data_IF_974645512849
#
_entry.id   IF_974645512849
#
_cell.length_a   1.000
_cell.length_b   1.000
_cell.length_c   1.000
_cell.angle_alpha   90.00
_cell.angle_beta   90.00
_cell.angle_gamma   90.00
#
_symmetry.space_group_name_H-M   'P 1'
#
loop_
_entity.id
_entity.type
_entity.pdbx_description
1 polymer ?
#
# COMPACT_ATOMS: atom_id res chain seq x y z
N UNK A 1 25.33 42.89 -31.80
CA UNK A 1 24.91 41.99 -30.49
C UNK A 1 23.63 41.17 -30.84
N UNK A 2 24.25 39.92 -31.29
CA UNK A 2 23.29 38.76 -31.32
C UNK A 2 23.12 38.24 -30.22
N UNK A 3 21.80 38.02 -29.57
CA UNK A 3 21.10 37.00 -28.32
C UNK A 3 21.69 35.75 -28.53
N UNK A 4 22.27 35.41 -27.14
CA UNK A 4 22.57 34.20 -27.11
C UNK A 4 21.50 33.58 -26.09
N UNK A 5 20.42 33.62 -25.94
CA UNK A 5 19.63 32.53 -25.30
C UNK A 5 19.72 31.51 -25.48
N UNK A 6 20.74 31.16 -25.06
CA UNK A 6 21.16 29.65 -24.69
C UNK A 6 19.72 28.71 -24.17
N UNK A 7 19.02 28.45 -25.52
CA UNK A 7 17.68 26.96 -24.79
C UNK A 7 18.35 26.30 -23.75
N UNK A 8 18.19 26.59 -22.56
CA UNK A 8 18.53 25.03 -21.55
C UNK A 8 18.22 24.12 -21.95
N UNK A 9 19.10 22.73 -22.43
CA UNK A 9 18.88 21.90 -22.62
C UNK A 9 18.46 21.16 -21.17
N UNK A 10 17.34 21.08 -20.92
CA UNK A 10 16.47 20.52 -19.42
C UNK A 10 17.17 19.25 -19.93
N UNK A 11 18.14 18.81 -18.93
CA UNK A 11 18.94 17.33 -18.85
C UNK A 11 17.91 17.15 -17.69
N UNK A 12 16.92 15.95 -17.69
CA UNK A 12 16.40 14.78 -17.08
C UNK A 12 16.78 14.68 -15.30
N UNK A 13 18.41 15.50 -15.20
CA UNK A 13 18.88 15.53 -13.81
C UNK A 13 19.01 16.56 -13.48
N UNK A 14 18.80 17.33 -13.69
CA UNK A 14 18.80 18.71 -12.92
C UNK A 14 17.66 18.72 -11.80
N UNK A 15 18.12 18.83 -10.99
CA UNK A 15 17.41 19.08 -9.23
C UNK A 15 16.52 20.26 -9.18
N UNK A 16 17.43 21.53 -9.81
CA UNK A 16 16.88 22.56 -10.07
C UNK A 16 15.75 22.88 -10.72
N UNK A 17 15.40 22.28 -11.85
CA UNK A 17 14.53 22.47 -12.96
C UNK A 17 13.04 21.78 -12.29
N UNK A 18 13.18 20.99 -11.21
CA UNK A 18 12.05 20.38 -10.73
C UNK A 18 11.57 21.61 -9.51
N UNK A 19 12.98 22.40 -9.34
CA UNK A 19 12.24 23.52 -8.28
C UNK A 19 11.36 24.43 -8.96
N UNK A 20 11.87 24.83 -9.87
CA UNK A 20 11.32 25.69 -11.03
C UNK A 20 9.78 25.39 -11.26
N UNK A 21 9.24 24.06 -11.96
CA UNK A 21 8.38 23.24 -12.23
C UNK A 21 7.46 23.36 -10.49
N UNK A 22 7.82 23.17 -9.76
CA UNK A 22 6.91 23.41 -8.34
C UNK A 22 6.57 24.62 -7.77
N UNK A 23 7.11 25.80 -8.15
CA UNK A 23 6.47 27.02 -8.29
C UNK A 23 5.85 27.55 -9.36
N UNK A 24 6.44 26.97 -10.96
CA UNK A 24 5.34 27.05 -11.74
C UNK A 24 4.18 26.50 -11.28
N UNK A 25 4.03 25.50 -10.86
CA UNK A 25 2.67 24.70 -10.21
C UNK A 25 1.45 25.46 -9.46
N UNK A 26 2.13 26.45 -8.99
CA UNK A 26 1.34 27.01 -7.89
C UNK A 26 1.02 28.36 -8.41
N UNK A 27 1.37 28.83 -9.80
CA UNK A 27 0.93 29.51 -10.52
C UNK A 27 0.09 29.65 -11.87
N UNK A 28 0.62 28.46 -12.07
CA UNK A 28 0.05 27.68 -14.16
C UNK A 28 -0.19 26.85 -13.63
N UNK A 29 -1.17 25.90 -13.26
CA UNK A 29 -0.79 24.67 -13.10
C UNK A 29 -0.88 23.65 -14.79
N UNK A 30 -1.77 24.28 -15.85
CA UNK A 30 -1.70 23.85 -16.90
C UNK A 30 -0.41 23.96 -17.73
N UNK A 31 0.73 24.59 -17.61
CA UNK A 31 1.92 24.87 -18.23
C UNK A 31 2.50 23.76 -17.77
N UNK A 32 2.46 24.10 -16.13
CA UNK A 32 3.27 23.11 -15.25
C UNK A 32 3.10 21.40 -15.93
N UNK A 33 1.91 21.41 -15.98
CA UNK A 33 1.41 19.84 -16.38
C UNK A 33 2.12 19.13 -17.91
N UNK A 34 1.78 20.26 -19.02
CA UNK A 34 1.95 20.12 -20.18
C UNK A 34 4.15 20.03 -19.80
N UNK A 35 4.34 20.91 -18.82
CA UNK A 35 5.45 20.43 -19.39
C UNK A 35 6.68 19.24 -18.47
N UNK A 36 5.79 19.18 -17.40
CA UNK A 36 5.88 17.58 -17.22
C UNK A 36 5.82 16.55 -17.73
N UNK A 37 4.63 16.60 -18.83
CA UNK A 37 4.16 15.35 -19.33
C UNK A 37 4.75 15.32 -21.17
N UNK A 38 5.73 16.50 -21.54
CA UNK A 38 7.03 16.35 -21.96
C UNK A 38 8.19 15.90 -21.56
N UNK A 39 8.50 16.06 -20.56
CA UNK A 39 9.63 15.65 -20.30
C UNK A 39 9.35 14.02 -19.46
N UNK A 40 8.03 13.67 -19.32
CA UNK A 40 8.40 11.60 -19.26
C UNK A 40 7.82 11.24 -20.61
N UNK A 41 7.36 11.77 -21.70
CA UNK A 41 7.25 11.49 -22.71
C UNK A 41 8.89 11.31 -23.22
N UNK A 42 9.42 12.31 -23.21
CA UNK A 42 10.98 12.44 -23.30
C UNK A 42 11.55 10.90 -22.76
N UNK A 43 11.27 10.26 -21.32
CA UNK A 43 11.90 9.27 -21.13
C UNK A 43 11.08 8.18 -21.22
N UNK A 44 10.10 7.89 -21.81
CA UNK A 44 9.10 6.54 -22.51
C UNK A 44 9.57 6.77 -23.48
N UNK A 45 10.30 7.26 -24.47
CA UNK A 45 10.85 7.30 -25.84
C UNK A 45 12.27 6.44 -25.54
N UNK A 46 13.09 7.15 -24.64
CA UNK A 46 14.65 6.54 -24.23
C UNK A 46 14.00 4.99 -24.11
N UNK A 47 13.64 4.78 -22.92
CA UNK A 47 13.19 3.23 -22.11
C UNK A 47 12.80 2.13 -23.84
N UNK A 48 11.64 3.64 -24.38
CA UNK A 48 11.31 2.38 -25.24
C UNK A 48 12.61 2.05 -26.60
N UNK A 49 13.41 2.95 -26.49
CA UNK A 49 14.57 2.76 -27.75
C UNK A 49 15.47 1.73 -26.88
N UNK A 50 15.70 1.82 -25.65
CA UNK A 50 16.57 0.32 -25.15
C UNK A 50 15.79 -0.51 -24.88
N UNK A 51 14.53 -0.28 -24.66
CA UNK A 51 13.63 -1.86 -24.69
C UNK A 51 14.14 -2.96 -25.94
N UNK A 52 13.61 -1.86 -27.11
CA UNK A 52 13.72 -2.16 -28.31
C UNK A 52 14.85 -3.16 -28.61
N UNK A 53 16.40 -2.46 -28.34
CA UNK A 53 17.48 -2.98 -28.34
C UNK A 53 17.97 -3.69 -27.66
N UNK A 54 17.93 -3.70 -26.33
CA UNK A 54 17.91 -4.81 -25.43
C UNK A 54 17.35 -6.18 -26.14
N UNK A 55 16.27 -6.38 -26.53
CA UNK A 55 15.20 -7.11 -27.15
C UNK A 55 16.09 -7.60 -28.55
N UNK A 56 16.68 -7.28 -29.33
CA UNK A 56 17.84 -7.37 -30.88
C UNK A 56 19.00 -8.49 -29.91
N UNK A 57 19.77 -7.23 -29.04
CA UNK A 57 21.15 -8.05 -28.04
C UNK A 57 20.74 -9.69 -27.86
N UNK A 58 19.42 -9.59 -27.28
CA UNK A 58 18.91 -10.95 -27.08
C UNK A 58 19.13 -12.11 -28.12
N UNK A 59 18.76 -11.52 -29.33
CA UNK A 59 19.20 -12.35 -30.56
C UNK A 59 20.95 -12.25 -31.22
N UNK A 60 21.28 -11.18 -30.43
CA UNK A 60 22.83 -11.12 -30.93
C UNK A 60 23.96 -12.05 -29.50
N UNK A 61 23.43 -13.01 -28.84
CA UNK A 61 24.17 -13.70 -27.92
C UNK A 61 24.87 -14.60 -28.66
N UNK A 62 26.25 -14.25 -29.16
CA UNK A 62 27.50 -14.93 -29.36
C UNK A 62 28.34 -14.21 -30.01
N UNK A 63 27.88 -12.64 -30.75
CA UNK A 63 28.56 -11.71 -31.54
C UNK A 63 30.13 -11.04 -30.80
N UNK A 64 31.10 -11.29 -31.24
CA UNK A 64 32.27 -10.80 -30.89
C UNK A 64 32.43 -9.10 -31.05
N UNK A 65 31.38 -8.54 -31.90
CA UNK A 65 31.54 -7.02 -32.44
C UNK A 65 30.48 -6.28 -31.24
N UNK A 66 30.26 -7.08 -30.43
CA UNK A 66 29.45 -6.20 -28.95
C UNK A 66 30.82 -5.78 -27.79
N UNK A 67 31.07 -4.71 -27.95
CA UNK A 67 32.37 -4.33 -26.98
C UNK A 67 31.30 -3.34 -26.10
N UNK A 68 32.57 -2.85 -25.16
CA UNK A 68 31.69 -2.34 -24.40
C UNK A 68 31.65 -0.62 -24.75
N UNK A 69 32.88 -0.47 -25.66
CA UNK A 69 33.02 1.26 -26.24
C UNK A 69 32.03 1.11 -27.33
N UNK A 70 31.61 -0.07 -28.15
CA UNK A 70 30.39 0.25 -29.18
C UNK A 70 29.08 0.47 -28.38
N UNK A 71 28.51 -0.36 -26.83
CA UNK A 71 27.58 -0.07 -26.10
C UNK A 71 27.38 1.48 -25.69
N UNK A 72 28.40 2.14 -25.46
CA UNK A 72 28.93 3.21 -24.74
C UNK A 72 28.22 4.31 -26.04
N UNK A 73 28.64 4.02 -27.41
CA UNK A 73 28.47 5.19 -28.48
C UNK A 73 26.69 4.75 -29.30
N UNK A 74 27.20 3.65 -28.70
CA UNK A 74 25.43 2.93 -28.53
C UNK A 74 24.15 4.02 -28.04
N UNK A 75 24.68 4.16 -26.19
CA UNK A 75 23.80 4.58 -25.57
C UNK A 75 23.59 6.31 -25.87
N UNK A 76 25.06 6.99 -26.35
CA UNK A 76 25.28 8.13 -26.32
C UNK A 76 24.15 8.58 -27.62
N UNK A 77 24.02 7.94 -28.44
CA UNK A 77 23.52 7.99 -30.06
C UNK A 77 22.14 7.94 -29.65
N UNK A 78 21.81 6.77 -28.91
CA UNK A 78 19.83 6.95 -28.24
C UNK A 78 19.56 7.98 -27.68
N UNK A 79 20.53 8.24 -26.70
CA UNK A 79 19.96 9.60 -25.92
C UNK A 79 19.74 10.84 -26.99
N UNK A 80 20.54 10.98 -27.98
CA UNK A 80 20.44 12.10 -29.24
C UNK A 80 19.25 11.83 -29.69
N UNK A 81 18.86 10.83 -30.04
CA UNK A 81 17.81 10.06 -30.83
C UNK A 81 16.52 10.92 -30.23
N UNK A 82 16.65 10.22 -29.12
CA UNK A 82 15.11 10.53 -28.18
C UNK A 82 15.17 11.73 -27.61
N UNK A 83 16.08 12.58 -27.94
CA UNK A 83 16.04 14.41 -27.39
C UNK A 83 15.40 14.49 -28.97
N UNK A 84 15.63 14.46 -29.85
CA UNK A 84 15.28 15.18 -31.03
C UNK A 84 14.14 14.04 -31.60
N UNK A 85 13.50 12.98 -31.20
CA UNK A 85 12.43 12.91 -31.33
C UNK A 85 11.15 13.52 -30.26
N UNK A 86 11.42 13.62 -29.11
CA UNK A 86 10.84 14.04 -28.07
C UNK A 86 10.63 15.76 -28.66
N UNK A 87 11.78 16.49 -29.55
CA UNK A 87 11.54 17.76 -29.25
C UNK A 87 10.90 18.15 -30.75
N UNK A 88 11.23 17.48 -32.01
CA UNK A 88 10.50 17.55 -33.41
C UNK A 88 9.34 16.95 -33.35
N UNK A 89 9.12 15.22 -33.08
CA UNK A 89 7.96 15.26 -33.31
C UNK A 89 7.24 14.54 -32.06
N UNK A 90 6.62 14.76 -31.55
CA UNK A 90 6.31 14.45 -30.31
C UNK A 90 5.03 13.28 -30.23
N UNK A 91 4.78 12.48 -29.83
CA UNK A 91 4.27 11.26 -30.44
C UNK A 91 2.68 11.13 -30.22
N UNK A 92 2.30 12.59 -29.14
CA UNK A 92 0.79 12.72 -28.60
C UNK A 92 0.57 12.63 -27.42
N UNK A 93 1.71 12.03 -27.04
CA UNK A 93 1.62 11.10 -25.85
C UNK A 93 1.41 12.27 -24.44
N UNK A 94 2.13 13.07 -24.73
CA UNK A 94 2.15 14.44 -24.05
C UNK A 94 0.37 14.85 -23.83
N UNK A 95 -0.02 15.23 -25.27
CA UNK A 95 -1.15 15.71 -25.19
C UNK A 95 -2.14 14.56 -24.46
N UNK A 96 -2.60 13.56 -24.39
CA UNK A 96 -2.93 12.70 -24.32
C UNK A 96 -3.22 12.26 -22.88
N UNK A 97 -1.77 12.78 -22.28
CA UNK A 97 -1.64 12.58 -20.53
C UNK A 97 -1.88 14.02 -19.90
N UNK A 98 -1.93 14.84 -20.64
CA UNK A 98 -2.44 15.95 -20.61
C UNK A 98 -4.14 16.15 -20.02
N UNK A 99 -4.60 15.77 -21.30
CA UNK A 99 -6.24 15.15 -21.14
C UNK A 99 -6.42 14.58 -20.12
N UNK A 100 -5.92 13.28 -19.88
CA UNK A 100 -6.02 12.42 -18.77
C UNK A 100 -5.88 13.33 -17.53
N UNK A 101 -5.13 13.80 -17.15
CA UNK A 101 -4.49 13.90 -15.62
C UNK A 101 -5.04 15.86 -15.76
N UNK A 102 -5.77 16.28 -16.57
CA UNK A 102 -6.32 17.33 -16.33
C UNK A 102 -7.69 17.42 -16.04
N UNK A 103 -8.19 16.49 -16.34
CA UNK A 103 -9.93 15.63 -15.67
C UNK A 103 -9.80 15.50 -14.33
N UNK A 104 -8.43 15.42 -13.66
CA UNK A 104 -8.30 14.74 -12.46
C UNK A 104 -7.35 15.59 -11.46
N UNK A 105 -7.32 17.18 -12.06
CA UNK A 105 -7.01 18.01 -10.79
C UNK A 105 -7.74 18.09 -9.17
N UNK A 106 -7.21 17.96 -8.73
CA UNK A 106 -7.99 18.09 -7.17
C UNK A 106 -8.44 19.40 -6.98
N UNK A 107 -9.56 19.66 -6.67
CA UNK A 107 -9.87 20.65 -6.50
C UNK A 107 -10.66 21.53 -7.38
N UNK A 108 -10.93 21.11 -8.65
CA UNK A 108 -11.87 21.51 -9.77
C UNK A 108 -12.96 20.52 -10.04
N UNK A 109 -13.99 21.15 -11.01
CA UNK A 109 -15.11 20.06 -11.75
C UNK A 109 -15.03 19.80 -12.75
N UNK A 110 -15.06 19.01 -13.62
CA UNK A 110 -15.25 18.44 -14.77
C UNK A 110 -15.27 19.52 -15.75
N UNK A 111 -15.30 20.81 -15.76
CA UNK A 111 -15.79 21.78 -16.86
C UNK A 111 -14.89 22.82 -15.88
N UNK A 112 -13.85 22.49 -15.27
CA UNK A 112 -12.56 23.39 -14.73
C UNK A 112 -12.88 24.07 -14.01
N UNK A 113 -13.97 24.83 -13.46
CA UNK A 113 -14.17 25.20 -12.46
C UNK A 113 -13.76 24.90 -10.74
N UNK A 114 -13.15 25.89 -10.26
CA UNK A 114 -12.45 25.77 -8.59
C UNK A 114 -13.99 25.20 -7.90
N UNK A 115 -13.87 23.90 -7.29
CA UNK A 115 -14.82 23.14 -6.51
C UNK A 115 -14.88 24.53 -5.52
N UNK A 116 -16.20 24.76 -4.83
CA UNK A 116 -17.08 25.93 -3.99
C UNK A 116 -16.61 25.47 -2.48
N UNK A 117 -15.60 24.40 -2.30
CA UNK A 117 -15.73 24.14 -1.03
C UNK A 117 -14.52 24.39 -0.47
N UNK A 118 -13.86 25.45 -0.42
CA UNK A 118 -12.45 26.17 -0.16
C UNK A 118 -12.09 27.01 -0.37
N UNK A 119 -13.14 28.45 0.60
CA UNK A 119 -12.96 29.49 0.63
C UNK A 119 -11.73 29.46 1.44
N UNK A 120 -10.64 30.86 0.95
CA UNK A 120 -9.28 31.03 1.39
C UNK A 120 -9.36 31.65 2.84
N UNK A 121 -9.99 32.08 3.28
CA UNK A 121 -9.84 32.91 4.16
C UNK A 121 -11.09 32.45 5.98
N UNK A 122 -10.79 32.80 7.00
CA UNK A 122 -11.37 32.56 7.89
C UNK A 122 -12.64 33.87 8.03
N UNK A 123 -12.60 35.13 7.56
CA UNK A 123 -13.05 36.07 7.22
C UNK A 123 -14.23 35.90 6.26
N UNK A 124 -14.05 34.83 5.59
CA UNK A 124 -15.40 34.87 4.42
C UNK A 124 -17.02 33.86 5.06
N UNK A 125 -16.65 33.62 6.33
CA UNK A 125 -17.86 32.87 6.78
C UNK A 125 -18.48 33.82 6.84
N UNK A 126 -19.96 33.96 6.27
CA UNK A 126 -21.00 34.95 6.94
C UNK A 126 -20.79 34.33 7.77
N UNK A 127 -21.51 35.32 9.24
CA UNK A 127 -21.72 34.81 10.50
C UNK A 127 -23.69 34.90 10.58
N UNK A 128 -23.83 34.73 9.69
CA UNK A 128 -25.48 34.46 9.84
C UNK A 128 -25.89 33.16 10.13
N UNK A 129 -25.91 32.71 11.45
CA UNK A 129 -26.05 31.72 12.07
C UNK A 129 -27.54 31.17 11.15
N UNK A 130 -27.63 29.68 10.82
CA UNK A 130 -28.64 29.21 10.33
C UNK A 130 -29.70 29.04 11.07
N UNK A 131 -30.70 29.28 10.42
CA UNK A 131 -32.15 28.97 11.92
C UNK A 131 -32.02 27.52 12.03
N UNK A 132 -31.93 27.76 13.58
CA UNK A 132 -31.96 26.46 14.10
C UNK A 132 -33.30 25.72 13.49
N UNK A 133 -33.21 24.52 13.08
CA UNK A 133 -34.37 23.66 12.88
C UNK A 133 -34.83 23.42 14.11
N UNK A 134 -36.58 23.24 14.24
CA UNK A 134 -37.12 23.18 16.06
C UNK A 134 -36.92 21.98 15.99
N UNK A 135 -36.39 20.87 15.31
CA UNK A 135 -35.92 19.83 15.20
C UNK A 135 -34.97 18.62 15.75
N UNK A 136 -33.76 20.10 16.00
CA UNK A 136 -32.38 19.88 16.55
C UNK A 136 -32.35 19.57 17.86
N UNK A 137 -33.40 19.92 19.07
CA UNK A 137 -32.96 19.41 20.39
C UNK A 137 -33.93 17.89 20.55
N UNK A 138 -34.37 17.65 19.78
CA UNK A 138 -34.86 16.18 19.87
C UNK A 138 -34.13 15.14 18.66
N UNK A 139 -33.12 15.36 17.67
CA UNK A 139 -32.04 15.05 17.33
C UNK A 139 -30.93 14.80 18.13
N UNK A 140 -30.36 16.06 19.15
CA UNK A 140 -29.18 15.83 19.56
C UNK A 140 -29.52 15.02 20.91
N UNK A 141 -30.67 15.19 21.45
CA UNK A 141 -30.76 14.38 22.55
C UNK A 141 -30.85 12.73 21.97
N UNK A 142 -31.68 12.74 21.04
CA UNK A 142 -31.47 11.22 20.37
C UNK A 142 -29.90 10.59 19.75
N UNK A 143 -29.00 11.78 19.46
CA UNK A 143 -27.59 11.30 18.92
C UNK A 143 -26.76 11.09 20.67
N UNK A 144 -27.56 12.04 21.66
CA UNK A 144 -26.64 11.68 22.97
C UNK A 144 -26.97 10.30 23.66
N UNK A 145 -28.42 9.62 23.19
CA UNK A 145 -28.27 8.53 23.74
C UNK A 145 -28.34 7.64 22.82
N UNK A 146 -28.04 7.81 21.56
CA UNK A 146 -27.14 6.30 21.31
C UNK A 146 -25.68 6.88 21.62
N UNK A 147 -25.14 8.14 21.32
CA UNK A 147 -23.44 8.27 22.08
C UNK A 147 -23.60 7.87 23.58
N UNK A 148 -24.43 7.70 24.69
CA UNK A 148 -24.63 7.16 25.66
C UNK A 148 -24.54 5.56 25.86
N UNK A 149 -25.35 5.25 24.80
CA UNK A 149 -25.45 3.72 24.79
C UNK A 149 -24.06 2.97 24.19
N UNK A 150 -23.65 4.15 23.20
CA UNK A 150 -22.77 3.32 22.33
C UNK A 150 -21.13 3.71 23.32
N UNK A 151 -21.52 4.77 24.43
CA UNK A 151 -19.90 4.51 25.54
C UNK A 151 -20.39 3.72 26.83
N UNK A 152 -21.59 3.10 26.74
CA UNK A 152 -22.26 2.13 28.28
C UNK A 152 -21.77 0.83 26.73
N UNK A 153 -21.95 0.45 25.95
CA UNK A 153 -21.17 -0.51 25.19
C UNK A 153 -20.02 -0.45 25.00
N UNK A 154 -19.64 -0.61 26.53
CA UNK A 154 -18.20 -0.94 26.73
C UNK A 154 -18.12 -2.39 26.87
N UNK A 155 -17.54 -3.12 25.87
CA UNK A 155 -17.03 -4.38 26.36
C UNK A 155 -15.98 -4.54 26.98
N UNK A 156 -16.35 -5.66 28.40
CA UNK A 156 -15.79 -5.48 29.36
C UNK A 156 -14.19 -5.76 29.35
N UNK A 157 -13.78 -6.47 27.54
CA UNK A 157 -12.33 -6.65 27.38
C UNK A 157 -11.62 -5.60 26.94
N UNK A 158 -11.95 -4.35 26.95
CA UNK A 158 -11.19 -3.19 26.44
C UNK A 158 -9.87 -2.72 27.17
N UNK A 159 -10.00 -3.79 28.44
CA UNK A 159 -9.02 -3.08 29.36
C UNK A 159 -7.77 -4.14 30.05
N UNK A 160 -8.57 -5.51 29.06
CA UNK A 160 -6.89 -6.12 29.28
C UNK A 160 -6.11 -5.76 28.57
N UNK A 161 -4.77 -5.48 29.28
CA UNK A 161 -3.32 -5.97 28.96
C UNK A 161 -3.11 -6.83 28.15
N UNK A 162 -3.20 -6.59 26.85
CA UNK A 162 -2.70 -8.10 25.80
C UNK A 162 -1.45 -8.68 26.31
N UNK A 163 -1.59 -9.59 25.71
CA UNK A 163 -0.32 -10.88 26.35
C UNK A 163 0.90 -10.35 25.27
N UNK A 164 1.94 -9.83 25.95
CA UNK A 164 2.99 -9.98 24.88
C UNK A 164 3.71 -11.43 24.58
N UNK A 165 3.44 -11.81 24.87
CA UNK A 165 3.32 -13.34 25.03
C UNK A 165 2.22 -14.72 24.91
N UNK A 166 2.75 -15.77 24.55
CA UNK A 166 1.41 -16.95 24.32
C UNK A 166 2.01 -17.75 25.14
N UNK A 167 1.39 -19.00 25.48
CA UNK A 167 2.01 -20.26 26.49
C UNK A 167 1.62 -21.00 25.85
N UNK A 168 0.97 -21.04 25.09
CA UNK A 168 0.03 -22.65 24.39
C UNK A 168 -0.49 -21.92 23.22
N UNK A 169 -0.58 -22.67 22.15
CA UNK A 169 -1.50 -22.76 21.18
C UNK A 169 -3.19 -22.67 21.23
N UNK A 170 -3.51 -23.14 22.24
CA UNK A 170 -4.69 -22.64 22.72
C UNK A 170 -5.55 -21.85 23.66
N UNK A 171 -3.66 -20.30 24.23
CA UNK A 171 -4.35 -19.39 25.00
C UNK A 171 -4.24 -18.41 23.09
N UNK A 172 -3.12 -18.78 22.48
CA UNK A 172 -3.22 -17.71 20.91
C UNK A 172 -4.25 -17.70 20.55
N UNK A 173 -5.67 -19.10 20.45
CA UNK A 173 -6.34 -18.85 19.43
C UNK A 173 -7.66 -18.23 20.21
N UNK A 174 -7.52 -18.33 21.91
CA UNK A 174 -8.30 -17.88 22.63
C UNK A 174 -8.47 -16.27 22.56
N UNK A 175 -7.29 -15.80 22.85
CA UNK A 175 -7.21 -14.33 22.72
C UNK A 175 -7.28 -13.79 21.29
N UNK A 176 -6.99 -14.48 20.08
CA UNK A 176 -6.68 -13.26 18.95
C UNK A 176 -8.33 -14.14 18.48
N UNK A 177 -8.90 -15.03 18.64
CA UNK A 177 -10.05 -15.39 17.53
C UNK A 177 -11.39 -14.12 17.62
N UNK A 178 -11.49 -13.55 18.94
CA UNK A 178 -12.56 -12.54 19.04
C UNK A 178 -12.01 -11.52 18.37
N UNK A 179 -11.52 -10.92 18.17
CA UNK A 179 -10.55 -9.97 17.32
C UNK A 179 -10.79 -10.16 15.94
N UNK A 180 -10.17 -11.62 15.17
CA UNK A 180 -10.22 -11.98 14.20
C UNK A 180 -12.01 -11.79 13.84
N UNK A 181 -12.81 -12.15 14.45
CA UNK A 181 -14.40 -12.68 14.53
C UNK A 181 -15.03 -10.96 14.29
N UNK A 182 -14.25 -10.06 14.89
CA UNK A 182 -14.62 -8.66 14.71
C UNK A 182 -14.51 -7.94 13.34
N UNK A 183 -13.62 -8.26 13.10
CA UNK A 183 -12.41 -8.20 11.85
C UNK A 183 -13.07 -8.89 10.69
N UNK A 184 -13.44 -9.66 10.27
CA UNK A 184 -13.99 -10.93 9.60
C UNK A 184 -15.92 -10.53 9.17
N UNK A 185 -16.55 -10.10 10.53
CA UNK A 185 -17.41 -9.02 10.16
C UNK A 185 -17.66 -8.04 9.23
N UNK A 186 -16.39 -7.45 9.14
CA UNK A 186 -16.20 -6.22 8.00
C UNK A 186 -16.04 -6.61 6.66
N UNK A 187 -14.74 -7.64 7.01
CA UNK A 187 -14.33 -7.89 5.71
C UNK A 187 -14.68 -9.42 4.45
N UNK A 188 -15.40 -10.56 5.17
CA UNK A 188 -15.48 -11.64 4.77
C UNK A 188 -14.97 -12.79 5.38
N UNK A 189 -13.49 -12.52 5.55
CA UNK A 189 -12.12 -12.98 5.37
C UNK A 189 -12.67 -14.31 6.81
N UNK A 190 -12.77 -15.77 6.37
CA UNK A 190 -12.82 -16.45 7.89
C UNK A 190 -11.52 -16.08 8.60
N UNK A 191 -12.28 -16.07 10.32
CA UNK A 191 -11.63 -15.88 11.21
C UNK A 191 -10.25 -16.83 11.49
N UNK A 192 -10.86 -17.45 11.19
CA UNK A 192 -9.96 -19.00 11.56
C UNK A 192 -8.47 -19.15 10.88
N UNK A 193 -9.29 -18.70 9.43
CA UNK A 193 -7.88 -18.49 8.25
C UNK A 193 -7.35 -17.22 8.58
N UNK A 194 -7.56 -16.24 9.33
CA UNK A 194 -6.54 -15.50 9.92
C UNK A 194 -5.72 -15.93 11.06
N UNK A 195 -6.72 -16.22 11.81
CA UNK A 195 -5.58 -17.00 13.29
C UNK A 195 -4.79 -17.84 12.91
N UNK A 196 -5.02 -18.57 11.85
CA UNK A 196 -4.33 -19.89 11.43
C UNK A 196 -3.18 -19.60 11.09
N UNK A 197 -3.01 -18.15 9.78
CA UNK A 197 -2.22 -17.86 9.62
C UNK A 197 -1.37 -16.96 10.75
N UNK A 198 -1.79 -15.98 11.65
CA UNK A 198 -0.93 -15.78 12.28
C UNK A 198 -0.05 -16.56 13.20
N UNK A 199 -0.90 -17.82 13.64
CA UNK A 199 -0.56 -18.75 13.92
C UNK A 199 1.24 -19.66 13.35
N UNK A 200 1.08 -19.79 11.96
CA UNK A 200 1.91 -20.21 11.06
C UNK A 200 3.29 -19.37 10.82
N UNK A 201 3.10 -17.49 11.27
CA UNK A 201 3.71 -16.72 10.90
C UNK A 201 4.58 -16.28 11.80
N UNK A 202 3.95 -16.64 13.04
CA UNK A 202 4.33 -16.11 14.80
C UNK A 202 4.61 -17.61 15.06
N UNK A 203 5.16 -18.23 14.84
CA UNK A 203 4.51 -19.63 15.31
C UNK A 203 3.91 -19.95 16.90
N UNK A 204 2.93 -19.69 16.64
CA UNK A 204 1.82 -19.53 17.77
C UNK A 204 2.34 -18.52 18.57
N UNK A 205 3.42 -17.72 18.36
CA UNK A 205 3.40 -16.29 18.96
C UNK A 205 4.87 -16.70 19.95
N UNK A 206 5.45 -17.76 19.51
CA UNK A 206 6.87 -17.97 20.28
C UNK A 206 7.87 -16.72 19.30
N UNK A 207 7.52 -16.55 18.04
CA UNK A 207 8.57 -15.87 17.14
C UNK A 207 8.03 -14.24 17.23
N UNK A 208 7.57 -14.09 17.85
CA UNK A 208 7.04 -12.41 17.79
C UNK A 208 8.02 -11.52 17.49
N UNK A 209 7.52 -10.41 16.62
CA UNK A 209 8.92 -8.94 15.95
C UNK A 209 8.90 -8.27 17.39
N UNK A 210 10.00 -7.88 18.00
CA UNK A 210 10.10 -7.31 19.33
C UNK A 210 11.18 -5.78 18.85
N UNK A 211 10.24 -4.93 19.17
CA UNK A 211 10.82 -3.75 19.01
C UNK A 211 12.44 -3.28 19.94
N UNK A 212 13.11 -2.47 19.64
CA UNK A 212 13.72 -1.73 20.80
C UNK A 212 13.58 -2.15 22.27
N UNK A 213 14.49 -2.61 22.84
CA UNK A 213 14.28 -2.69 24.50
C UNK A 213 12.83 -3.81 24.87
N UNK A 214 13.03 -4.33 23.45
CA UNK A 214 11.53 -6.07 24.25
C UNK A 214 10.31 -5.41 23.85
N UNK A 215 9.50 -4.39 23.43
CA UNK A 215 8.63 -3.96 22.96
C UNK A 215 7.94 -4.64 22.20
N UNK A 216 6.84 -5.02 22.16
CA UNK A 216 5.79 -6.01 21.12
C UNK A 216 5.33 -5.17 20.03
N UNK A 217 5.89 -5.84 18.75
CA UNK A 217 5.68 -4.62 17.36
C UNK A 217 3.71 -5.47 17.41
N UNK A 218 3.39 -6.03 18.16
CA UNK A 218 2.03 -6.79 17.82
C UNK A 218 2.06 -7.62 16.23
N UNK A 219 2.98 -7.63 15.18
CA UNK A 219 2.87 -7.76 13.85
C UNK A 219 2.75 -9.21 13.81
N UNK A 220 1.48 -10.02 13.44
CA UNK A 220 1.03 -11.30 13.46
C UNK A 220 1.13 -12.18 11.91
N UNK A 221 1.62 -10.93 11.24
CA UNK A 221 1.80 -11.16 9.58
C UNK A 221 2.68 -11.06 9.00
N UNK A 222 3.85 -10.43 9.78
CA UNK A 222 5.43 -10.53 9.33
C UNK A 222 4.73 -8.91 7.81
N UNK A 223 4.32 -8.38 7.80
CA UNK A 223 4.23 -7.09 7.07
C UNK A 223 4.74 -6.13 7.17
N UNK A 224 5.63 -6.17 5.49
CA UNK A 224 7.30 -5.26 6.22
C UNK A 224 6.94 -3.68 5.50
N UNK A 225 7.58 -2.76 6.57
CA UNK A 225 7.01 -1.56 6.42
C UNK A 225 7.91 -0.88 5.27
N UNK A 226 7.17 -0.50 4.16
CA UNK A 226 7.47 0.04 2.86
C UNK A 226 7.03 1.24 2.97
N UNK A 227 7.36 1.95 1.78
CA UNK A 227 7.80 3.60 1.79
C UNK A 227 6.21 3.96 1.53
N UNK A 228 5.13 3.48 1.91
CA UNK A 228 3.68 4.24 1.82
C UNK A 228 3.29 3.79 2.80
N UNK A 229 4.03 3.17 3.70
CA UNK A 229 3.94 2.92 5.71
C UNK A 229 4.48 4.47 6.33
N UNK A 230 3.45 4.77 7.00
CA UNK A 230 3.50 6.54 7.70
C UNK A 230 3.03 5.94 9.49
N UNK A 231 2.89 4.79 9.99
CA UNK A 231 2.76 4.02 10.89
C UNK A 231 4.27 4.24 11.71
N UNK A 232 4.26 3.19 13.01
CA UNK A 232 5.80 2.77 13.76
C UNK A 232 5.86 1.19 12.63
N UNK A 233 7.11 1.30 12.78
CA UNK A 233 8.21 0.67 12.28
C UNK A 233 9.30 -0.16 13.41
N UNK A 234 9.52 -1.90 13.41
CA UNK A 234 10.46 -2.17 13.85
C UNK A 234 11.68 -2.16 12.94
N UNK A 235 12.91 -2.70 13.19
CA UNK A 235 14.09 -2.58 12.40
C UNK A 235 14.53 -4.03 12.80
N UNK A 236 14.36 -5.40 12.05
CA UNK A 236 15.02 -6.28 12.58
C UNK A 236 16.22 -6.96 11.77
N UNK A 237 17.37 -7.18 12.09
CA UNK A 237 18.04 -7.75 11.32
C UNK A 237 17.45 -9.53 10.93
N UNK A 238 17.58 -9.47 9.40
CA UNK A 238 17.16 -10.67 8.92
C UNK A 238 17.69 -11.43 8.22
N UNK A 239 18.08 -13.06 8.59
CA UNK A 239 18.96 -13.68 7.22
C UNK A 239 17.94 -14.25 6.50
N UNK A 240 18.18 -13.92 5.19
CA UNK A 240 17.05 -13.99 4.43
C UNK A 240 18.51 -14.79 2.89
N UNK A 241 17.80 -15.52 2.28
CA UNK A 241 18.68 -16.52 1.14
C UNK A 241 18.06 -15.63 0.05
N UNK A 242 19.27 -15.35 -0.31
CA UNK A 242 19.10 -14.96 -1.59
C UNK A 242 20.60 -16.30 -2.75
N UNK A 243 19.71 -16.51 -3.38
CA UNK A 243 20.53 -18.12 -4.36
C UNK A 243 20.87 -18.71 -3.74
N UNK A 244 20.56 -19.05 -2.59
CA UNK A 244 21.17 -20.22 -1.44
C UNK A 244 22.00 -19.85 -0.38
N UNK A 245 22.50 -18.37 -0.47
CA UNK A 245 23.61 -17.86 0.15
C UNK A 245 22.22 -17.11 1.53
N UNK A 246 22.77 -17.07 2.59
CA UNK A 246 22.57 -16.73 3.89
C UNK A 246 22.82 -15.17 3.57
N UNK A 247 22.18 -14.01 3.47
CA UNK A 247 22.47 -12.71 3.50
C UNK A 247 21.96 -11.94 5.10
N UNK A 248 22.55 -11.21 5.83
CA UNK A 248 21.89 -10.55 6.92
C UNK A 248 21.34 -8.99 6.23
N UNK A 249 20.22 -9.28 6.11
CA UNK A 249 19.70 -7.41 6.00
C UNK A 249 18.68 -7.22 7.13
N UNK A 250 19.09 -5.59 6.94
CA UNK A 250 18.07 -5.12 7.95
C UNK A 250 16.77 -5.04 7.20
N UNK A 251 15.63 -5.32 7.82
CA UNK A 251 13.92 -5.67 6.82
C UNK A 251 13.36 -4.77 8.19
N UNK A 252 12.54 -3.62 7.71
CA UNK A 252 11.81 -2.82 8.23
C UNK A 252 10.16 -3.80 8.63
N UNK A 253 9.66 -3.61 9.87
CA UNK A 253 8.41 -4.30 9.74
C UNK A 253 7.49 -3.28 10.13
N UNK A 254 6.13 -3.65 9.74
CA UNK A 254 5.38 -2.49 10.28
C UNK A 254 5.08 -2.48 12.11
N UNK A 255 4.80 -1.97 12.56
CA UNK A 255 4.03 -2.02 14.37
C UNK A 255 2.80 -1.33 14.53
N UNK A 256 2.16 -2.03 15.62
CA UNK A 256 1.00 -1.94 15.70
C UNK A 256 0.62 -1.78 16.90
N UNK A 257 -0.13 -0.58 17.96
CA UNK A 257 -0.71 -0.38 19.08
C UNK A 257 -0.65 -1.79 19.56
N UNK A 258 -2.06 -3.04 19.13
CA UNK A 258 -2.31 -3.96 19.65
C UNK A 258 -2.69 -4.76 17.95
N UNK A 259 -3.20 -5.84 18.79
CA UNK A 259 -3.12 -7.27 17.95
C UNK A 259 -4.46 -6.80 16.85
N UNK A 260 -5.12 -6.18 17.12
CA UNK A 260 -6.81 -5.94 16.11
C UNK A 260 -6.76 -4.59 15.18
N UNK A 261 -5.31 -4.04 15.82
CA UNK A 261 -4.77 -2.93 14.44
C UNK A 261 -3.80 -3.98 13.36
N UNK A 262 -3.18 -4.97 14.00
CA UNK A 262 -2.66 -5.89 13.16
C UNK A 262 -3.50 -6.26 12.34
N UNK A 263 -4.77 -7.39 12.62
CA UNK A 263 -5.61 -7.59 11.60
C UNK A 263 -5.90 -6.58 10.99
N UNK A 264 -6.86 -5.61 11.45
CA UNK A 264 -6.95 -4.79 10.02
C UNK A 264 -6.29 -4.37 9.14
N UNK A 265 -4.75 -3.82 9.78
CA UNK A 265 -3.87 -3.77 8.68
C UNK A 265 -3.76 -4.69 7.63
N UNK A 266 -3.44 -5.51 7.66
CA UNK A 266 -3.76 -7.32 7.24
C UNK A 266 -5.06 -7.52 6.33
N UNK A 267 -6.01 -6.85 6.66
CA UNK A 267 -7.23 -7.12 5.41
C UNK A 267 -7.29 -5.99 4.73
N UNK A 268 -6.49 -4.81 5.11
CA UNK A 268 -6.38 -3.21 4.32
C UNK A 268 -5.49 -3.77 2.93
N UNK A 269 -4.51 -4.44 3.27
CA UNK A 269 -2.83 -5.07 2.75
C UNK A 269 -3.59 -5.67 1.74
N UNK A 270 -4.30 -6.70 1.98
CA UNK A 270 -5.03 -7.83 1.04
C UNK A 270 -6.30 -6.92 -0.04
N UNK A 271 -6.76 -6.00 0.66
CA UNK A 271 -7.49 -5.24 -0.59
C UNK A 271 -7.50 -4.28 -1.17
N UNK A 272 -6.31 -3.47 -0.75
CA UNK A 272 -5.18 -2.71 -1.40
C UNK A 272 -4.18 -3.00 -2.62
N UNK A 273 -3.96 -4.35 -2.49
CA UNK A 273 -3.94 -4.59 -3.53
C UNK A 273 -3.76 -5.48 -4.32
N UNK A 274 -4.09 -5.21 -5.81
CA UNK A 274 -4.74 -6.16 -6.81
C UNK A 274 -4.45 -7.48 -6.82
N UNK A 275 -2.94 -7.60 -6.40
CA UNK A 275 -2.59 -9.09 -6.49
C UNK A 275 -3.43 -10.40 -5.73
N UNK A 276 -4.09 -9.95 -4.92
CA UNK A 276 -5.13 -10.56 -4.22
C UNK A 276 -6.56 -10.52 -4.08
N UNK A 277 -7.17 -9.91 -5.40
CA UNK A 277 -8.34 -9.71 -5.82
C UNK A 277 -8.98 -11.09 -5.71
N UNK A 278 -8.24 -11.67 -6.49
CA UNK A 278 -8.91 -13.90 -6.67
C UNK A 278 -9.05 -14.23 -5.24
N UNK A 279 -7.94 -14.04 -4.40
CA UNK A 279 -7.68 -14.10 -3.11
C UNK A 279 -9.32 -14.00 -2.26
N UNK A 280 -9.36 -12.71 -2.53
CA UNK A 280 -10.44 -11.78 -1.55
C UNK A 280 -11.95 -12.42 -2.29
N UNK A 281 -11.99 -13.05 -3.54
CA UNK A 281 -13.04 -13.63 -4.14
C UNK A 281 -13.14 -15.15 -3.46
N UNK A 282 -12.65 -15.35 -2.87
CA UNK A 282 -12.83 -16.79 -2.25
C UNK A 282 -12.74 -16.30 -0.57
N UNK A 283 -12.90 -15.43 -0.07
CA UNK A 283 -12.91 -15.00 1.40
C UNK A 283 -13.60 -16.39 2.32
N UNK A 284 -14.91 -16.41 1.50
CA UNK A 284 -16.15 -17.68 2.19
C UNK A 284 -15.41 -18.78 2.33
N UNK A 285 -14.38 -19.55 1.45
CA UNK A 285 -14.19 -20.74 1.32
C UNK A 285 -12.18 -20.60 1.47
N UNK A 286 -12.12 -20.94 2.72
CA UNK A 286 -10.45 -21.18 3.80
C UNK A 286 -10.02 -21.97 3.13
N UNK A 287 -10.11 -23.30 2.28
CA UNK A 287 -9.34 -24.18 1.91
C UNK A 287 -9.02 -23.39 0.21
N UNK A 288 -9.91 -23.12 -0.01
CA UNK A 288 -9.62 -22.20 -1.74
C UNK A 288 -8.73 -20.84 -1.33
N UNK A 289 -9.22 -19.98 -0.49
CA UNK A 289 -8.42 -18.97 -0.14
C UNK A 289 -7.14 -19.33 0.30
N UNK A 290 -6.76 -20.30 0.61
CA UNK A 290 -5.06 -20.69 1.31
C UNK A 290 -4.90 -21.34 0.10
N UNK A 291 -5.45 -21.68 -0.93
CA UNK A 291 -4.30 -22.01 -1.77
C UNK A 291 -3.99 -20.74 -3.38
N UNK A 292 -5.52 -20.11 -3.06
CA UNK A 292 -5.01 -18.72 -4.12
C UNK A 292 -4.57 -17.84 -3.68
N UNK A 293 -4.09 -17.61 -2.29
CA UNK A 293 -3.28 -16.66 -1.43
C UNK A 293 -1.43 -17.21 -1.67
N UNK A 294 -1.07 -19.20 -1.75
CA UNK A 294 0.48 -19.38 -2.66
C UNK A 294 0.11 -19.47 -3.92
N UNK A 295 -0.80 -19.14 -4.36
CA UNK A 295 -0.67 -18.84 -5.83
C UNK A 295 -0.28 -17.40 -6.13
N UNK A 296 -0.82 -16.52 -5.73
CA UNK A 296 -0.95 -15.03 -5.50
C UNK A 296 0.84 -14.52 -5.16
N UNK A 297 1.27 -15.27 -4.28
CA UNK A 297 3.13 -15.11 -3.91
C UNK A 297 2.92 -14.72 -2.51
N UNK A 298 1.90 -14.83 -1.87
CA UNK A 298 2.16 -14.41 -0.39
C UNK A 298 3.69 -14.64 0.33
N UNK A 299 3.75 -16.07 0.16
CA UNK A 299 4.88 -17.08 0.58
C UNK A 299 5.59 -17.34 -0.85
N UNK A 300 6.64 -18.04 -0.53
CA UNK A 300 7.59 -18.57 -1.31
C UNK A 300 7.35 -19.54 -1.23
N UNK A 301 7.40 -20.24 0.14
CA UNK A 301 6.98 -21.82 0.38
C UNK A 301 5.96 -22.61 -0.52
N UNK A 302 6.20 -23.57 -1.17
CA UNK A 302 5.42 -24.32 -2.06
C UNK A 302 4.36 -25.32 -1.31
N UNK A 303 4.56 -25.52 0.05
CA UNK A 303 3.64 -25.69 0.78
C UNK A 303 2.52 -24.91 1.93
N UNK A 304 2.61 -23.76 1.43
CA UNK A 304 1.93 -22.62 2.20
C UNK A 304 0.55 -22.83 2.77
N UNK A 305 -0.34 -22.93 1.46
CA UNK A 305 -1.89 -23.50 1.78
C UNK A 305 -2.28 -24.46 2.34
N UNK A 306 -1.20 -25.89 2.47
CA UNK A 306 -1.56 -27.11 2.85
C UNK A 306 -1.06 -26.88 4.62
N UNK A 307 0.09 -26.13 4.77
CA UNK A 307 0.48 -25.75 6.22
C UNK A 307 -0.96 -25.02 7.09
N UNK A 308 -1.93 -23.52 6.39
CA UNK A 308 -3.05 -23.63 6.77
C UNK A 308 -3.92 -24.56 7.01
N UNK A 309 -4.15 -24.68 6.08
CA UNK A 309 -5.10 -25.21 6.22
C UNK A 309 -5.21 -26.91 7.53
N UNK A 310 -3.60 -27.27 7.25
CA UNK A 310 -3.44 -27.81 8.61
C UNK A 310 -4.06 -27.68 9.70
N UNK A 311 -3.29 -26.38 9.86
CA UNK A 311 -3.61 -25.59 11.52
C UNK A 311 -4.90 -25.04 11.71
N UNK A 312 -5.80 -24.74 10.97
CA UNK A 312 -7.21 -24.23 10.69
C UNK A 312 -7.75 -26.13 10.82
N UNK A 313 -7.44 -26.70 10.47
CA UNK A 313 -7.97 -28.52 11.03
C UNK A 313 -7.66 -28.85 12.61
N UNK A 314 -6.69 -28.39 12.97
CA UNK A 314 -6.27 -29.12 14.27
C UNK A 314 -7.12 -28.60 15.83
N UNK A 315 -7.07 -29.56 16.23
CA UNK A 315 -8.00 -29.40 17.76
C UNK A 315 -8.12 -28.54 18.58
N UNK A 316 -7.10 -27.73 18.63
CA UNK A 316 -6.96 -26.45 19.43
C UNK A 316 -7.61 -25.26 18.69
N UNK A 317 -7.78 -25.90 17.54
CA UNK A 317 -8.78 -24.64 17.01
C UNK A 317 -10.05 -25.04 16.70
N UNK A 318 -10.11 -25.95 16.30
CA UNK A 318 -11.52 -26.78 16.64
C UNK A 318 -12.44 -26.47 17.74
N UNK A 319 -11.96 -27.14 18.98
CA UNK A 319 -12.57 -27.22 20.58
C UNK A 319 -12.96 -26.06 20.95
N UNK A 320 -12.06 -24.98 20.31
CA UNK A 320 -12.64 -22.97 21.04
C UNK A 320 -13.34 -22.78 20.49
N UNK A 321 -13.74 -23.10 19.18
CA UNK A 321 -14.61 -21.88 18.03
C UNK A 321 -15.46 -23.01 18.43
N UNK A 322 -16.17 -24.44 18.46
CA UNK A 322 -17.29 -24.89 18.59
C UNK A 322 -17.89 -24.60 20.01
N UNK A 323 -16.78 -24.19 21.72
CA UNK A 323 -17.20 -23.26 22.45
C UNK A 323 -17.76 -21.97 22.69
N UNK A 324 -17.27 -21.75 21.63
CA UNK A 324 -17.70 -19.69 21.28
C UNK A 324 -19.69 -19.90 20.61
N UNK A 325 -19.51 -21.29 20.09
CA UNK A 325 -21.24 -20.60 19.16
C UNK A 325 -22.08 -21.50 20.35
N UNK A 326 -21.57 -22.16 21.52
CA UNK A 326 -22.59 -23.21 22.77
C UNK A 326 -22.93 -22.17 23.80
N UNK A 327 -22.44 -21.02 24.14
CA UNK A 327 -22.43 -20.14 24.98
C UNK A 327 -24.28 -19.11 24.64
N UNK A 328 -24.84 -19.46 23.92
CA UNK A 328 -25.82 -18.31 23.83
C UNK A 328 -27.00 -19.20 23.04
N UNK A 329 -27.45 -20.25 24.04
CA UNK A 329 -28.27 -20.99 24.02
C UNK A 329 -28.98 -20.72 24.96
#
# INVERSE_FOLDING_TARGET
MQDLSLQKAQVYTDFGGLNDLKTQARTDKDAALLEVAKQFEGLFLSEMVKSMRKAGDVFAEGNYLNSQQSEFYREMFDSQLSLTLSQKQGTGLSEALVRQLSRQIPGMDDKGEPMAAHKKALADYDRSLPVLSPRLPEQVDRVNEVAETAASATDPTAGKVMPDRFDSPEHFVRELLPMAERVAEQSGINPRLMVAQAALETGWGRHMIEGDGGSPSFNLFGIKADSRWQGESVNIATTEFREGVPMNERAAFRAYPDYEASFRDYVSFLESNPRYREVLAAADNPDEFADRLQQAGYATDPNYGAKIRRIMNNDSMTTLSMGSRGAEE
#
